data_IF_745506151797
#
_entry.id   IF_745506151797
#
_cell.length_a   1.000
_cell.length_b   1.000
_cell.length_c   1.000
_cell.angle_alpha   90.00
_cell.angle_beta   90.00
_cell.angle_gamma   90.00
#
_symmetry.space_group_name_H-M   'P 1'
#
loop_
_entity.id
_entity.type
_entity.pdbx_description
1 polymer ?
#
# COMPACT_ATOMS: atom_id res chain seq x y z
N UNK A 1 0.95 -5.62 51.93
CA UNK A 1 0.91 -4.85 50.87
C UNK A 1 1.71 -4.26 49.41
N UNK A 2 2.83 -5.06 49.59
CA UNK A 2 3.73 -4.90 48.11
C UNK A 2 3.41 -5.84 47.65
N UNK A 3 3.13 -6.93 47.27
CA UNK A 3 2.15 -7.85 46.23
C UNK A 3 0.81 -7.48 45.53
N UNK A 4 0.20 -6.56 46.44
CA UNK A 4 -1.27 -5.94 45.48
C UNK A 4 -0.64 -4.17 45.08
N UNK A 5 0.48 -3.95 44.58
CA UNK A 5 1.03 -3.61 44.06
C UNK A 5 1.27 -3.52 42.88
N UNK A 6 2.37 -4.73 42.93
CA UNK A 6 2.87 -5.49 41.41
C UNK A 6 1.79 -5.91 40.81
N UNK A 7 1.09 -6.19 40.99
CA UNK A 7 -0.43 -6.71 39.98
C UNK A 7 -1.01 -5.74 39.89
N UNK A 8 -1.06 -4.82 39.92
CA UNK A 8 -1.74 -3.13 39.39
C UNK A 8 -1.13 -2.46 38.42
N UNK A 9 0.58 -2.53 38.51
CA UNK A 9 1.29 -1.78 37.79
C UNK A 9 1.16 -3.02 36.26
N UNK A 10 1.38 -4.13 36.46
CA UNK A 10 1.51 -5.65 35.41
C UNK A 10 0.39 -4.80 34.58
N UNK A 11 -1.35 -4.83 35.37
CA UNK A 11 -2.18 -4.51 34.59
C UNK A 11 -2.47 -2.89 33.72
N UNK A 12 -1.65 -2.22 34.14
CA UNK A 12 -1.70 -1.15 33.41
C UNK A 12 -0.47 -1.12 31.83
N UNK A 13 0.40 -2.20 31.93
CA UNK A 13 1.15 -1.95 31.13
C UNK A 13 0.85 -2.95 29.64
N UNK A 14 -0.19 -4.06 30.13
CA UNK A 14 -0.69 -4.66 28.97
C UNK A 14 -2.06 -3.80 28.38
N UNK A 15 -2.32 -3.11 28.86
CA UNK A 15 -3.68 -2.00 27.85
C UNK A 15 -3.16 -0.98 27.66
N UNK A 16 -1.99 -0.58 27.82
CA UNK A 16 -0.95 0.08 26.26
C UNK A 16 -0.44 -0.33 25.28
N UNK A 17 -0.50 -1.58 25.43
CA UNK A 17 0.09 -2.32 23.80
C UNK A 17 -0.55 -2.14 22.79
N UNK A 18 -2.59 -2.95 23.14
CA UNK A 18 -2.77 -2.19 22.18
C UNK A 18 -4.09 -1.45 21.29
N UNK A 19 -3.58 0.17 21.89
CA UNK A 19 -4.07 1.21 20.97
C UNK A 19 -2.42 2.18 20.88
N UNK A 20 -1.85 1.85 19.65
CA UNK A 20 -0.89 2.15 18.60
C UNK A 20 -0.78 1.68 17.35
N UNK A 21 -1.80 0.94 16.97
CA UNK A 21 -1.17 0.59 15.38
C UNK A 21 -2.67 0.30 14.58
N UNK A 22 -3.26 1.56 14.63
CA UNK A 22 -4.55 1.74 13.64
C UNK A 22 -4.09 2.83 12.49
N UNK A 23 -2.75 2.06 11.95
CA UNK A 23 -2.45 2.65 10.73
C UNK A 23 -3.39 3.06 9.88
N UNK A 24 -4.22 4.40 9.61
CA UNK A 24 -5.27 4.53 8.77
C UNK A 24 -4.44 3.99 7.72
N UNK A 25 -4.48 2.88 6.62
CA UNK A 25 -4.30 3.07 5.58
C UNK A 25 -4.87 3.67 4.49
N UNK A 26 -5.17 5.00 4.25
CA UNK A 26 -5.16 5.43 3.20
C UNK A 26 -5.56 4.32 1.73
N UNK A 27 -6.81 3.72 1.62
CA UNK A 27 -6.76 2.90 0.92
C UNK A 27 -6.12 3.56 -0.72
N UNK A 28 -4.70 2.95 -0.99
CA UNK A 28 -4.70 3.88 -2.60
C UNK A 28 -4.62 2.34 -3.29
N UNK A 29 -6.06 1.93 -3.49
CA UNK A 29 -6.77 0.87 -4.41
C UNK A 29 -6.64 1.59 -6.23
N UNK A 30 -6.09 1.22 -6.91
CA UNK A 30 -6.28 1.87 -7.97
C UNK A 30 -6.40 1.26 -9.52
N UNK A 31 -7.17 1.54 -10.33
CA UNK A 31 -7.07 0.56 -11.64
C UNK A 31 -5.67 0.54 -12.18
N UNK A 32 -5.24 -0.95 -12.06
CA UNK A 32 -4.23 -1.71 -12.65
C UNK A 32 -3.46 -1.68 -13.93
N UNK A 33 -4.73 -2.55 -15.31
CA UNK A 33 -4.87 -2.87 -15.86
C UNK A 33 -6.68 -3.15 -16.35
N UNK A 34 -6.73 -2.59 -17.87
CA UNK A 34 -7.56 -3.04 -18.58
C UNK A 34 -7.47 -3.36 -19.95
N UNK A 35 -8.47 -3.83 -20.92
CA UNK A 35 -8.66 -4.17 -22.09
C UNK A 35 -10.58 -3.83 -22.90
N UNK A 36 -10.11 -3.14 -23.86
CA UNK A 36 -11.67 -2.72 -24.19
C UNK A 36 -12.06 -3.09 -26.05
N UNK A 37 -10.49 -2.67 -26.56
CA UNK A 37 -10.95 -2.78 -28.01
C UNK A 37 -9.60 -3.81 -28.39
N UNK A 38 -10.47 -4.60 -29.68
CA UNK A 38 -10.05 -5.70 -30.59
C UNK A 38 -9.92 -5.64 -31.91
N UNK A 39 -8.98 -6.72 -32.68
CA UNK A 39 -9.52 -6.89 -34.50
C UNK A 39 -10.66 -7.55 -34.09
N UNK A 40 -11.70 -7.25 -34.50
CA UNK A 40 -12.70 -7.70 -35.24
C UNK A 40 -13.93 -7.50 -34.11
N UNK A 41 -14.60 -8.37 -33.15
CA UNK A 41 -15.34 -8.49 -32.16
C UNK A 41 -14.24 -8.27 -31.01
N UNK A 42 -14.92 -7.65 -29.65
CA UNK A 42 -14.24 -7.36 -28.72
C UNK A 42 -14.17 -8.88 -27.65
N UNK A 43 -13.62 -8.93 -27.19
CA UNK A 43 -13.12 -10.08 -26.54
C UNK A 43 -11.87 -9.96 -24.84
N UNK A 44 -12.27 -11.02 -24.09
CA UNK A 44 -11.33 -10.75 -22.62
C UNK A 44 -11.01 -9.05 -22.02
N UNK A 45 -12.48 -8.76 -22.25
CA UNK A 45 -12.59 -7.15 -21.60
C UNK A 45 -12.48 -7.12 -20.04
N UNK A 46 -11.82 -6.55 -19.55
CA UNK A 46 -11.47 -6.66 -18.31
C UNK A 46 -10.89 -5.04 -17.35
N UNK A 47 -11.48 -5.34 -16.18
CA UNK A 47 -10.40 -3.70 -15.75
C UNK A 47 -9.96 -4.79 -13.92
N UNK A 48 -8.59 -4.45 -14.18
CA UNK A 48 -7.94 -5.09 -12.46
C UNK A 48 -7.71 -3.82 -11.97
N UNK A 49 -7.84 -4.33 -10.62
CA UNK A 49 -7.91 -3.57 -9.63
C UNK A 49 -6.33 -3.63 -8.61
N UNK A 50 -5.17 -2.63 -7.96
CA UNK A 50 -4.26 -3.02 -7.26
C UNK A 50 -4.30 -2.60 -6.05
N UNK A 51 -3.65 -3.06 -5.08
CA UNK A 51 -3.50 -2.27 -4.05
C UNK A 51 -3.48 -3.04 -2.96
N UNK A 52 -2.95 -3.03 -1.52
CA UNK A 52 -2.33 -3.34 -0.54
C UNK A 52 -3.03 -5.10 -0.35
N UNK A 53 -2.18 -5.92 0.07
CA UNK A 53 -3.08 -7.32 0.59
C UNK A 53 -3.50 -7.30 1.39
N UNK A 54 -4.76 -8.46 1.18
CA UNK A 54 -5.48 -8.33 2.37
C UNK A 54 -7.08 -7.43 2.04
N UNK A 55 -6.71 -6.55 1.20
CA UNK A 55 -7.70 -6.00 0.99
C UNK A 55 -9.05 -6.39 0.32
N UNK A 56 -10.08 -6.15 1.24
CA UNK A 56 -11.72 -6.76 1.00
C UNK A 56 -12.07 -5.94 0.00
N UNK A 57 -12.49 -6.21 -0.88
CA UNK A 57 -13.58 -5.05 -2.50
C UNK A 57 -15.29 -5.04 -1.84
N UNK A 58 -15.28 -5.63 -0.75
CA UNK A 58 -16.57 -5.35 -0.60
C UNK A 58 -17.32 -4.18 -0.62
N UNK A 59 -18.34 -3.33 -1.00
CA UNK A 59 -19.36 -2.12 -2.02
C UNK A 59 -18.30 -1.58 -2.30
N UNK A 60 -17.28 -1.94 -3.09
CA UNK A 60 -16.05 -0.79 -4.03
C UNK A 60 -17.03 -1.46 -5.25
N UNK A 61 -16.69 -0.23 -6.24
CA UNK A 61 -17.48 -0.49 -7.59
C UNK A 61 -16.84 0.25 -8.75
N UNK A 62 -16.55 -0.54 -9.98
CA UNK A 62 -16.09 0.47 -11.40
C UNK A 62 -17.41 1.22 -11.98
N UNK A 63 -17.68 2.06 -12.32
CA UNK A 63 -18.36 3.33 -12.97
C UNK A 63 -17.79 3.35 -14.18
N UNK A 64 -18.75 2.88 -15.61
CA UNK A 64 -17.38 3.57 -16.52
C UNK A 64 -19.14 4.41 -17.46
N UNK A 65 -18.33 5.66 -17.68
CA UNK A 65 -18.99 6.82 -18.96
C UNK A 65 -18.57 6.62 -20.13
N UNK A 66 -19.73 6.99 -20.77
CA UNK A 66 -19.67 7.37 -21.93
C UNK A 66 -19.44 8.42 -22.62
N UNK A 67 -18.27 8.87 -23.81
CA UNK A 67 -17.10 9.60 -23.87
C UNK A 67 -18.56 10.58 -24.69
N UNK A 68 -19.43 10.25 -25.02
CA UNK A 68 -20.33 11.34 -26.04
C UNK A 68 -21.00 11.83 -25.79
N UNK A 69 -21.68 11.74 -24.81
CA UNK A 69 -22.37 12.35 -23.39
C UNK A 69 -21.91 12.96 -22.14
N UNK A 70 -21.03 11.81 -21.30
CA UNK A 70 -20.42 12.22 -20.12
C UNK A 70 -21.76 11.40 -19.30
N UNK A 71 -22.44 10.38 -19.26
CA UNK A 71 -23.25 9.90 -18.65
C UNK A 71 -22.33 8.15 -18.59
N UNK A 72 -23.25 7.82 -17.04
CA UNK A 72 -22.32 6.59 -16.58
C UNK A 72 -23.25 5.74 -17.40
N UNK A 73 -22.46 4.69 -18.38
CA UNK A 73 -23.96 3.55 -18.62
C UNK A 73 -23.23 1.92 -17.99
N UNK A 74 -22.54 2.09 -17.27
CA UNK A 74 -22.31 0.01 -16.74
C UNK A 74 -21.66 0.75 -15.25
N UNK A 75 -22.07 -0.08 -14.34
CA UNK A 75 -21.82 -0.13 -13.32
C UNK A 75 -21.32 -1.51 -12.89
N UNK A 76 -20.23 -1.90 -12.22
CA UNK A 76 -19.83 -3.32 -11.54
C UNK A 76 -19.18 -2.88 -10.11
N UNK A 77 -19.91 -3.72 -9.21
CA UNK A 77 -19.67 -4.35 -7.72
C UNK A 77 -18.70 -4.81 -7.95
N UNK A 78 -17.79 -4.97 -7.33
CA UNK A 78 -16.60 -5.08 -6.79
C UNK A 78 -16.60 -6.31 -5.40
N UNK A 79 -16.04 -7.63 -5.42
CA UNK A 79 -16.13 -8.47 -3.95
C UNK A 79 -14.95 -9.39 -4.59
N UNK A 80 -14.23 -10.04 -3.33
CA UNK A 80 -12.76 -10.56 -3.43
C UNK A 80 -12.42 -10.08 -2.39
N UNK A 81 -10.63 -10.80 -2.15
CA UNK A 81 -9.89 -10.43 -1.22
C UNK A 81 -8.70 -10.14 -2.27
N UNK A 82 -7.56 -8.90 -2.29
CA UNK A 82 -6.49 -9.15 -2.73
C UNK A 82 -5.19 -9.87 -2.21
N UNK A 83 -5.01 -10.86 -2.88
CA UNK A 83 -4.38 -11.56 -2.17
C UNK A 83 -2.84 -10.78 -2.31
N UNK A 84 -1.62 -11.17 -1.71
CA UNK A 84 -0.62 -10.96 -1.58
C UNK A 84 0.37 -11.59 -3.04
N UNK A 85 1.00 -10.88 -3.80
CA UNK A 85 1.41 -11.23 -4.80
C UNK A 85 2.94 -11.08 -4.78
N UNK A 86 3.50 -9.58 -4.14
CA UNK A 86 4.50 -9.24 -4.25
C UNK A 86 4.46 -7.95 -3.32
N UNK A 87 5.26 -7.80 -2.22
CA UNK A 87 5.65 -7.13 -1.47
C UNK A 87 4.85 -5.93 -0.28
N UNK A 88 3.74 -7.18 -0.20
CA UNK A 88 2.38 -6.74 0.64
C UNK A 88 1.40 -6.44 -0.44
N UNK A 89 1.13 -6.31 -2.04
CA UNK A 89 0.68 -5.78 -2.83
C UNK A 89 -0.04 -7.00 -3.63
N UNK A 90 -1.03 -6.86 -4.20
CA UNK A 90 -1.49 -7.40 -5.31
C UNK A 90 -2.30 -7.11 -5.84
N UNK A 91 -2.91 -7.86 -6.72
CA UNK A 91 -4.51 -7.38 -7.75
C UNK A 91 -5.51 -8.39 -7.89
N UNK A 92 -6.68 -7.80 -8.51
CA UNK A 92 -8.15 -8.72 -8.45
C UNK A 92 -8.25 -8.53 -10.17
N UNK A 93 -8.42 -9.17 -10.92
CA UNK A 93 -8.82 -8.74 -11.90
C UNK A 93 -10.71 -9.10 -12.45
N UNK A 94 -11.80 -8.58 -12.93
CA UNK A 94 -12.75 -7.95 -13.43
C UNK A 94 -12.96 -8.37 -14.78
N UNK A 95 -14.04 -9.35 -14.96
CA UNK A 95 -14.36 -9.88 -16.49
C UNK A 95 -15.68 -8.50 -16.13
N UNK A 96 -15.50 -7.50 -17.52
CA UNK A 96 -16.58 -6.37 -17.89
C UNK A 96 -16.99 -6.65 -19.06
N UNK A 97 -18.18 -6.77 -19.47
CA UNK A 97 -18.77 -6.98 -21.06
C UNK A 97 -18.96 -5.57 -21.58
N UNK A 98 -18.54 -5.59 -23.08
CA UNK A 98 -18.99 -4.37 -23.85
C UNK A 98 -18.80 -3.06 -23.15
N UNK A 99 -17.35 -2.84 -22.68
CA UNK A 99 -16.49 -1.91 -22.51
C UNK A 99 -17.22 -0.93 -23.28
N UNK A 100 -17.19 0.33 -23.75
CA UNK A 100 -17.12 1.38 -25.40
C UNK A 100 -15.79 1.39 -25.59
N UNK A 101 -15.58 1.77 -27.20
CA UNK A 101 -14.50 1.55 -27.83
C UNK A 101 -14.03 3.04 -27.97
N UNK A 102 -14.22 3.83 -27.38
CA UNK A 102 -13.71 5.92 -27.19
C UNK A 102 -14.70 6.26 -28.56
N UNK A 103 -14.72 7.83 -28.36
CA UNK A 103 -13.44 8.22 -27.61
C UNK A 103 -13.79 8.80 -26.89
N UNK A 104 -13.07 9.04 -25.62
CA UNK A 104 -13.19 9.82 -24.53
C UNK A 104 -14.16 9.11 -23.45
N UNK A 105 -14.21 7.87 -23.61
CA UNK A 105 -14.75 6.58 -22.53
C UNK A 105 -13.80 7.03 -21.12
N UNK A 106 -14.17 6.97 -20.23
CA UNK A 106 -13.91 6.65 -18.97
C UNK A 106 -14.21 6.04 -17.85
N UNK A 107 -13.40 5.30 -16.59
CA UNK A 107 -13.26 4.48 -15.86
C UNK A 107 -13.49 4.70 -14.31
N UNK A 108 -13.89 5.47 -13.30
CA UNK A 108 -13.99 5.74 -12.01
C UNK A 108 -13.93 4.47 -11.21
N UNK A 109 -12.97 4.40 -10.24
CA UNK A 109 -13.04 3.60 -8.90
C UNK A 109 -13.50 4.47 -8.17
N UNK A 110 -14.64 3.98 -7.09
CA UNK A 110 -15.94 4.09 -6.43
C UNK A 110 -15.22 3.27 -4.92
N UNK A 111 -14.89 4.14 -4.32
CA UNK A 111 -14.74 3.32 -2.54
C UNK A 111 -15.94 2.58 -1.91
N UNK A 112 -15.96 2.20 -0.97
CA UNK A 112 -17.53 1.74 -0.20
C UNK A 112 -18.21 2.81 0.82
N UNK A 113 -17.61 3.96 0.78
CA UNK A 113 -18.40 5.09 1.20
C UNK A 113 -18.66 6.10 0.08
N UNK A 114 -18.65 5.61 -1.09
CA UNK A 114 -19.47 6.19 -2.48
C UNK A 114 -18.05 7.76 -2.49
N UNK A 115 -17.10 7.58 -2.41
CA UNK A 115 -15.92 8.81 -2.84
C UNK A 115 -15.15 8.56 -4.35
N UNK A 116 -14.77 8.91 -5.30
CA UNK A 116 -14.26 8.17 -6.26
C UNK A 116 -13.13 8.64 -5.94
N UNK A 117 -12.11 7.11 -6.06
CA UNK A 117 -11.03 6.92 -5.92
C UNK A 117 -10.36 7.40 -7.31
N UNK A 118 -10.15 7.11 -7.87
CA UNK A 118 -10.05 7.01 -9.54
C UNK A 118 -11.00 7.30 -10.67
N UNK A 119 -10.04 8.55 -10.97
CA UNK A 119 -11.27 8.86 -12.97
C UNK A 119 -10.42 8.85 -14.05
N UNK A 120 -10.43 8.00 -14.52
CA UNK A 120 -9.20 8.13 -15.92
C UNK A 120 -10.06 7.86 -17.46
N UNK A 121 -10.23 8.84 -17.83
CA UNK A 121 -10.23 8.48 -19.50
C UNK A 121 -9.04 7.90 -20.13
N UNK A 122 -9.43 7.46 -21.23
CA UNK A 122 -8.74 6.92 -22.69
C UNK A 122 -9.34 7.26 -23.94
N UNK A 123 -8.11 7.75 -24.55
CA UNK A 123 -8.66 8.44 -26.09
C UNK A 123 -9.32 9.62 -25.50
N UNK A 124 -8.88 10.12 -24.64
CA UNK A 124 -9.29 11.93 -24.35
C UNK A 124 -9.72 12.10 -22.59
N UNK A 125 -10.05 12.87 -22.28
CA UNK A 125 -10.81 13.33 -21.58
C UNK A 125 -12.53 13.98 -21.18
N UNK A 126 -13.02 13.46 -20.12
CA UNK A 126 -14.30 12.98 -19.77
C UNK A 126 -15.26 13.95 -18.40
N UNK A 127 -15.77 15.23 -18.72
CA UNK A 127 -16.77 15.52 -17.89
C UNK A 127 -17.73 14.71 -17.58
N UNK A 128 -18.20 14.20 -16.43
CA UNK A 128 -19.29 13.37 -16.17
C UNK A 128 -20.80 14.16 -15.93
N UNK A 129 -21.35 13.55 -16.11
CA UNK A 129 -23.30 14.53 -16.20
C UNK A 129 -23.68 13.80 -15.20
N UNK A 130 -23.55 12.75 -15.08
CA UNK A 130 -24.46 12.06 -13.75
C UNK A 130 -23.35 10.86 -12.95
N UNK A 131 -24.14 10.04 -12.13
CA UNK A 131 -23.05 9.34 -11.63
C UNK A 131 -22.61 9.71 -10.33
N UNK A 132 -21.70 8.93 -9.48
CA UNK A 132 -20.30 9.15 -8.33
C UNK A 132 -20.00 10.27 -9.22
N UNK A 133 -19.45 10.14 -10.00
CA UNK A 133 -18.28 11.14 -10.21
C UNK A 133 -18.93 12.46 -11.05
N UNK A 134 -19.85 12.69 -11.29
CA UNK A 134 -20.39 13.95 -12.02
C UNK A 134 -20.05 15.11 -11.01
N UNK A 135 -20.00 16.08 -12.69
CA UNK A 135 -19.00 17.15 -12.30
C UNK A 135 -17.67 16.99 -11.74
N UNK A 136 -16.63 15.85 -12.23
CA UNK A 136 -15.70 15.38 -11.81
C UNK A 136 -15.22 15.36 -13.44
N UNK A 137 -13.78 15.83 -13.97
CA UNK A 137 -13.20 15.79 -15.49
C UNK A 137 -12.53 14.43 -15.06
N UNK A 138 -12.35 13.42 -15.55
CA UNK A 138 -11.24 12.15 -15.71
C UNK A 138 -9.96 12.73 -16.02
N UNK A 139 -9.23 12.73 -15.73
CA UNK A 139 -7.59 12.20 -16.13
C UNK A 139 -7.50 11.03 -17.20
N UNK A 140 -7.38 12.18 -18.55
CA UNK A 140 -6.75 11.28 -19.42
C UNK A 140 -5.63 10.58 -19.69
N UNK A 141 -5.45 9.25 -19.82
CA UNK A 141 -3.76 8.71 -19.82
C UNK A 141 -3.05 8.23 -21.01
N UNK A 142 -3.66 8.95 -22.04
CA UNK A 142 -2.91 9.01 -23.26
C UNK A 142 -2.36 7.84 -23.63
N UNK A 143 -3.33 6.90 -23.33
CA UNK A 143 -3.28 5.51 -24.23
C UNK A 143 -4.43 5.41 -24.72
N UNK A 144 -4.36 4.17 -25.95
CA UNK A 144 -5.61 4.00 -26.27
C UNK A 144 -5.33 2.22 -26.95
N UNK A 145 -6.22 1.85 -26.84
CA UNK A 145 -6.19 0.42 -27.74
C UNK A 145 -7.20 0.68 -29.15
N UNK A 146 -6.89 -0.55 -29.81
CA UNK A 146 -7.28 -0.08 -30.93
C UNK A 146 -8.25 -1.31 -31.89
N UNK A 147 -8.82 -1.32 -33.05
CA UNK A 147 -9.06 -2.29 -33.61
C UNK A 147 -8.26 -3.26 -34.52
N UNK A 148 -6.99 -3.02 -33.86
CA UNK A 148 -5.84 -3.99 -33.90
C UNK A 148 -4.97 -4.41 -33.16
N UNK A 149 -5.69 -4.43 -31.57
CA UNK A 149 -4.78 -4.85 -30.04
C UNK A 149 -5.63 -6.53 -30.06
N UNK A 150 -4.97 -7.29 -29.81
CA UNK A 150 -4.65 -8.70 -29.86
C UNK A 150 -5.36 -8.77 -28.82
N UNK A 151 -6.35 -9.68 -28.12
CA UNK A 151 -6.62 -10.05 -26.93
C UNK A 151 -5.69 -10.77 -25.82
N UNK A 152 -4.46 -10.61 -26.30
CA UNK A 152 -3.80 -11.51 -25.29
C UNK A 152 -2.78 -10.00 -24.43
N UNK A 153 -3.27 -8.68 -25.08
CA UNK A 153 -2.39 -7.51 -24.43
C UNK A 153 -3.30 -6.84 -23.60
N UNK A 154 -2.95 -5.92 -22.95
CA UNK A 154 -4.16 -4.74 -21.97
C UNK A 154 -2.80 -3.22 -21.60
N UNK A 155 -4.12 -2.42 -21.56
CA UNK A 155 -3.25 -1.15 -20.94
C UNK A 155 -3.03 -1.26 -19.56
N UNK A 156 -2.05 -1.27 -19.18
CA UNK A 156 -1.36 -1.52 -17.75
C UNK A 156 -0.52 -0.94 -17.07
N UNK A 157 -0.29 -0.39 -16.08
CA UNK A 157 0.60 0.45 -15.58
C UNK A 157 2.20 -0.46 -15.13
N UNK A 158 2.92 0.05 -15.49
CA UNK A 158 4.43 0.23 -15.05
C UNK A 158 5.34 0.34 -14.30
N UNK A 159 6.25 0.08 -13.40
CA UNK A 159 7.03 1.23 -13.04
C UNK A 159 7.64 0.63 -11.25
N UNK A 160 8.08 1.80 -10.56
CA UNK A 160 8.15 1.48 -9.10
C UNK A 160 7.68 2.30 -8.27
N UNK A 161 6.85 1.51 -7.15
CA UNK A 161 5.93 2.41 -6.24
C UNK A 161 5.33 1.91 -5.23
N UNK A 162 3.71 2.60 -5.14
CA UNK A 162 3.03 1.99 -3.56
C UNK A 162 1.46 2.64 -3.94
N UNK A 163 1.45 3.88 -4.77
CA UNK A 163 0.52 4.32 -5.58
C UNK A 163 -0.13 4.30 -7.16
N UNK A 164 -0.97 4.42 -7.62
CA UNK A 164 -1.48 4.38 -8.83
C UNK A 164 -0.46 5.35 -9.77
N UNK A 165 -0.63 7.03 -9.14
CA UNK A 165 0.62 7.88 -9.48
C UNK A 165 1.86 7.55 -9.51
N UNK A 166 2.65 6.87 -8.44
CA UNK A 166 3.94 6.14 -8.82
C UNK A 166 4.35 5.70 -10.30
N UNK A 167 3.58 5.32 -11.00
CA UNK A 167 3.20 3.92 -12.38
C UNK A 167 2.93 4.94 -13.29
N UNK A 168 3.33 4.15 -14.57
CA UNK A 168 2.74 5.19 -16.06
C UNK A 168 2.27 3.69 -16.60
N UNK A 169 1.31 4.35 -16.95
CA UNK A 169 0.80 3.26 -18.31
C UNK A 169 1.14 2.98 -19.66
N UNK A 170 0.91 1.76 -19.89
CA UNK A 170 1.93 1.11 -21.22
C UNK A 170 0.71 0.34 -21.54
N UNK A 171 1.13 -0.70 -22.74
CA UNK A 171 0.64 -1.51 -23.52
C UNK A 171 1.56 -2.79 -23.68
N UNK A 172 1.25 -3.89 -22.72
CA UNK A 172 1.87 -5.06 -22.76
C UNK A 172 1.11 -6.47 -22.59
N UNK A 173 1.69 -7.78 -22.66
CA UNK A 173 0.80 -8.93 -22.56
C UNK A 173 0.00 -8.87 -21.01
N UNK A 174 -1.11 -8.98 -20.94
CA UNK A 174 -2.27 -8.92 -20.24
C UNK A 174 -2.00 -10.03 -19.11
N UNK A 175 -1.83 -9.65 -17.56
CA UNK A 175 -1.67 -9.89 -16.75
C UNK A 175 -2.47 -9.99 -15.31
N UNK A 176 -4.06 -10.75 -15.66
CA UNK A 176 -4.69 -10.87 -14.95
C UNK A 176 -4.71 -11.53 -13.51
N UNK A 177 -5.07 -11.17 -12.72
CA UNK A 177 -4.41 -11.63 -11.31
C UNK A 177 -3.49 -11.98 -11.33
N UNK A 178 -2.51 -11.19 -11.42
CA UNK A 178 -1.26 -11.23 -11.44
C UNK A 178 -0.74 -9.70 -11.75
N UNK A 179 0.79 -9.45 -10.97
CA UNK A 179 1.53 -8.24 -10.91
C UNK A 179 2.12 -7.51 -12.48
N UNK A 180 1.48 -7.05 -13.30
CA UNK A 180 2.25 -6.37 -14.13
C UNK A 180 3.59 -6.66 -14.25
N UNK A 181 4.05 -6.89 -15.87
CA UNK A 181 5.39 -6.95 -16.16
C UNK A 181 5.64 -5.52 -15.71
N UNK A 182 7.15 -5.72 -15.51
CA UNK A 182 8.17 -4.43 -15.05
C UNK A 182 7.69 -3.50 -13.97
N UNK A 183 6.18 -4.14 -13.40
CA UNK A 183 5.44 -3.05 -12.48
C UNK A 183 6.39 -3.96 -10.97
N UNK A 184 6.79 -3.04 -10.05
CA UNK A 184 7.26 -2.85 -9.12
C UNK A 184 6.69 -2.31 -7.97
N UNK A 185 6.50 -3.35 -6.67
CA UNK A 185 6.19 -2.69 -5.48
C UNK A 185 7.09 -2.26 -4.49
N UNK A 186 7.12 -1.16 -3.97
CA UNK A 186 7.72 -0.89 -2.89
C UNK A 186 6.90 -1.61 -1.69
N UNK A 187 7.61 -2.09 -0.47
CA UNK A 187 7.90 -2.45 0.85
C UNK A 187 6.87 -1.38 1.44
N UNK A 188 5.79 -1.13 2.16
CA UNK A 188 5.01 -0.61 2.71
C UNK A 188 5.63 -0.20 3.69
N UNK A 189 6.37 1.39 3.89
CA UNK A 189 7.45 1.87 4.91
C UNK A 189 6.70 1.99 6.52
N UNK A 190 6.62 0.96 7.15
CA UNK A 190 6.23 0.83 8.62
C UNK A 190 7.41 2.66 9.00
N UNK A 191 5.99 3.19 9.47
CA UNK A 191 6.91 4.62 9.87
C UNK A 191 7.18 4.12 11.17
N UNK A 192 8.64 3.27 11.56
CA UNK A 192 8.77 3.71 13.01
C UNK A 192 8.86 4.66 13.82
N UNK A 193 7.52 4.38 14.63
CA UNK A 193 7.23 5.58 15.67
C UNK A 193 8.67 6.10 16.44
N UNK A 194 8.80 7.55 16.42
CA UNK A 194 10.46 7.63 17.05
C UNK A 194 10.50 7.02 18.11
N UNK A 195 9.49 6.22 19.33
CA UNK A 195 10.05 5.94 20.53
C UNK A 195 10.51 4.63 20.05
N UNK A 196 10.51 3.96 18.71
CA UNK A 196 11.35 2.54 18.30
C UNK A 196 12.75 2.92 18.79
N UNK A 197 13.25 4.44 18.40
CA UNK A 197 15.13 4.64 19.04
C UNK A 197 15.17 4.44 20.18
N UNK A 198 14.08 4.38 21.59
CA UNK A 198 14.17 4.54 23.07
C UNK A 198 14.24 3.15 22.95
N UNK A 199 13.70 2.09 22.45
CA UNK A 199 13.73 0.27 23.16
C UNK A 199 15.22 -0.45 22.92
N UNK A 200 16.31 0.23 22.02
CA UNK A 200 17.38 -0.28 21.49
C UNK A 200 18.30 0.28 22.70
N UNK A 201 17.92 0.90 23.46
CA UNK A 201 19.24 1.77 24.08
C UNK A 201 18.63 0.98 25.88
N UNK A 202 17.63 0.78 25.91
CA UNK A 202 16.73 0.12 27.12
C UNK A 202 17.51 -1.67 27.03
N UNK A 203 17.94 -2.05 26.35
CA UNK A 203 18.43 -3.83 26.13
C UNK A 203 19.84 -3.52 26.15
N UNK A 204 20.77 -2.03 25.78
CA UNK A 204 22.00 -2.33 25.83
C UNK A 204 22.73 -1.59 27.40
N UNK A 205 22.03 -2.00 28.20
CA UNK A 205 22.22 -1.36 29.73
C UNK A 205 23.12 -2.64 30.78
N UNK A 206 22.57 -3.64 30.28
CA UNK A 206 23.52 -4.93 31.05
C UNK A 206 23.88 -5.79 30.65
N UNK A 207 25.11 -5.20 29.74
CA UNK A 207 26.17 -6.36 29.50
C UNK A 207 27.01 -5.27 29.39
N UNK A 208 28.06 -5.37 30.66
CA UNK A 208 29.02 -3.98 30.95
C UNK A 208 29.70 -3.99 32.33
N UNK A 209 29.62 -4.82 33.25
CA UNK A 209 30.36 -4.13 33.83
C UNK A 209 31.21 -5.70 35.19
N UNK A 210 32.08 -6.09 34.39
CA UNK A 210 33.12 -7.34 35.17
C UNK A 210 34.74 -6.43 34.48
N UNK A 211 34.59 -5.07 35.25
CA UNK A 211 36.26 -4.32 34.99
C UNK A 211 36.95 -5.10 35.81
N UNK A 212 37.91 -6.03 35.83
CA UNK A 212 38.94 -6.51 36.42
C UNK A 212 39.76 -5.38 37.25
N UNK A 213 39.80 -6.10 38.73
CA UNK A 213 40.59 -5.62 39.68
C UNK A 213 42.10 -5.17 39.41
N UNK A 214 42.67 -4.13 38.73
CA UNK A 214 44.39 -4.08 38.64
C UNK A 214 44.43 -3.70 40.06
N UNK A 215 45.72 -4.71 40.34
CA UNK A 215 46.67 -4.79 41.50
C UNK A 215 47.78 -3.57 41.80
N UNK A 216 47.22 -2.61 42.38
CA UNK A 216 48.06 -1.40 43.03
C UNK A 216 48.70 -1.64 43.87
N UNK A 217 50.30 -2.19 43.47
CA UNK A 217 51.01 -1.87 44.50
C UNK A 217 51.50 -0.55 44.49
N UNK A 218 51.41 -0.05 45.99
CA UNK A 218 51.90 1.30 45.87
C UNK A 218 52.84 0.85 47.38
N UNK A 219 54.02 0.93 47.22
CA UNK A 219 55.44 1.27 48.12
C UNK A 219 55.03 2.54 48.60
N UNK A 220 54.58 2.46 50.33
CA UNK A 220 54.40 3.06 51.29
C UNK A 220 55.95 3.39 51.61
N UNK A 221 57.31 4.03 51.61
CA UNK A 221 57.77 4.01 52.42
C UNK A 221 57.64 5.15 53.74
N UNK A 222 57.45 4.64 54.96
CA UNK A 222 57.09 5.37 56.15
C UNK A 222 58.29 4.95 57.02
N UNK A 223 59.01 5.49 57.66
CA UNK A 223 59.63 5.28 58.85
C UNK A 223 59.27 5.93 59.95
N UNK A 224 59.63 5.53 60.99
CA UNK A 224 59.56 6.32 62.49
C UNK A 224 59.69 5.21 63.77
N UNK A 225 61.28 5.09 64.08
CA UNK A 225 61.44 5.52 65.38
C UNK A 225 61.78 4.27 66.55
N UNK A 226 62.38 4.22 67.86
CA UNK A 226 63.12 3.23 67.96
C UNK A 226 62.36 3.18 69.54
N UNK A 227 62.56 1.96 70.13
CA UNK A 227 62.04 1.97 72.12
C UNK A 227 62.41 0.34 72.52
N UNK A 228 63.68 0.19 72.71
CA UNK A 228 64.22 -0.05 74.10
C UNK A 228 63.74 -1.22 74.70
N UNK A 229 64.92 -2.11 75.59
CA UNK A 229 64.36 -3.09 76.97
C UNK A 229 63.86 -4.20 76.52
N UNK A 230 63.96 -5.33 76.95
CA UNK A 230 65.53 -5.94 77.84
C UNK A 230 66.17 -7.03 77.27
#
# INVERSE_FOLDING_TARGET
MITRLIQCVISLGVFFIQLMSTACWASHLFINEFHYDNIGADTNEQVEIAGPAGTVLQNWQLIFYNGHNGEAYYSKNLAGIISDQSNGYGSLSFAIPAIQNGPADAIALIDEQKNVIEFIGYEGSLLAVNGPAVGMQSSDINWVETGASEPSTSIQRQGTGSQGDDFYWQIDTASPNSINQHQYFELLAIPIPAGGWLFISACGVFIGYKRSTQLIVTRQSMTLKPLTGW
#
